data_IF_109158636828
#
_entry.id   IF_109158636828
#
_cell.length_a   1.000
_cell.length_b   1.000
_cell.length_c   1.000
_cell.angle_alpha   90.00
_cell.angle_beta   90.00
_cell.angle_gamma   90.00
#
_symmetry.space_group_name_H-M   'P 1'
#
loop_
_entity.id
_entity.type
_entity.pdbx_description
1 polymer ?
#
# COMPACT_ATOMS: atom_id res chain seq x y z
N UNK A 1 -2.35 13.39 29.23
CA UNK A 1 -2.88 12.06 28.64
C UNK A 1 -1.55 11.62 27.66
N UNK A 2 -0.60 11.01 27.45
CA UNK A 2 -0.24 10.47 26.33
C UNK A 2 -1.02 9.91 25.59
N UNK A 3 -1.62 9.80 24.66
CA UNK A 3 -2.28 9.45 23.73
C UNK A 3 -1.37 8.72 22.77
N UNK A 4 -1.75 7.22 23.08
CA UNK A 4 -1.15 6.43 22.69
C UNK A 4 -1.58 6.31 20.68
N UNK A 5 -1.12 7.27 20.17
CA UNK A 5 -1.37 7.25 18.97
C UNK A 5 -0.86 5.91 18.02
N UNK A 6 -1.50 4.95 18.18
CA UNK A 6 -1.53 3.55 17.38
C UNK A 6 -1.86 4.31 15.77
N UNK A 7 -0.71 4.93 15.13
CA UNK A 7 -0.35 4.93 14.03
C UNK A 7 -0.54 3.27 13.70
N UNK A 8 -1.52 2.82 13.05
CA UNK A 8 -1.95 1.42 12.76
C UNK A 8 -1.56 1.77 10.75
N UNK A 9 -0.66 2.18 10.51
CA UNK A 9 -0.76 2.75 8.81
C UNK A 9 0.66 2.66 8.75
N UNK A 10 1.24 2.18 9.32
CA UNK A 10 2.93 1.38 8.65
C UNK A 10 2.66 0.91 7.35
N UNK A 11 2.71 1.25 6.43
CA UNK A 11 2.56 0.07 5.08
C UNK A 11 3.87 -0.01 4.88
N UNK A 12 4.75 -1.77 4.50
CA UNK A 12 5.99 -1.66 4.26
C UNK A 12 5.74 -2.08 3.02
N UNK A 13 7.30 -1.64 2.28
CA UNK A 13 7.80 -1.90 0.73
C UNK A 13 7.18 -3.30 0.52
N UNK A 14 6.86 -4.40 1.05
CA UNK A 14 6.28 -5.59 0.65
C UNK A 14 5.26 -5.69 0.94
N UNK A 15 4.19 -4.49 1.70
CA UNK A 15 2.44 -5.01 1.49
C UNK A 15 1.71 -4.52 0.40
N UNK A 16 0.68 -5.40 -0.11
CA UNK A 16 0.06 -4.77 -1.22
C UNK A 16 -1.15 -3.74 -0.84
N UNK A 17 -0.94 -2.84 -1.25
CA UNK A 17 -2.11 -1.97 -0.65
C UNK A 17 -3.69 -1.77 -1.93
N UNK A 18 -4.83 -1.86 -1.19
CA UNK A 18 -5.98 -1.40 -2.45
C UNK A 18 -6.37 0.29 -1.64
N UNK A 19 -6.32 0.68 -2.85
CA UNK A 19 -6.98 2.53 -2.90
C UNK A 19 -8.21 1.95 -2.78
N UNK A 20 -8.87 2.49 -1.56
CA UNK A 20 -10.63 2.33 -1.57
C UNK A 20 -11.50 2.80 -1.97
N UNK A 21 -11.00 4.21 -3.37
CA UNK A 21 -12.01 4.80 -3.75
C UNK A 21 -12.10 4.26 -5.22
N UNK A 22 -10.74 3.66 -5.40
CA UNK A 22 -11.04 3.30 -7.13
C UNK A 22 -10.95 1.46 -6.88
N UNK A 23 -10.49 0.73 -5.75
CA UNK A 23 -10.31 -0.92 -5.78
C UNK A 23 -9.14 -0.92 -6.14
N UNK A 24 -8.48 -0.18 -6.62
CA UNK A 24 -6.67 -0.50 -7.17
C UNK A 24 -5.58 -1.14 -6.41
N UNK A 25 -5.31 -2.22 -6.67
CA UNK A 25 -4.68 -2.90 -5.90
C UNK A 25 -3.19 -3.04 -6.39
N UNK A 26 -2.36 -2.45 -5.43
CA UNK A 26 -1.09 -2.32 -6.07
C UNK A 26 -0.07 -2.91 -5.12
N UNK A 27 1.34 -2.82 -5.26
CA UNK A 27 2.53 -3.21 -4.37
C UNK A 27 3.33 -2.08 -4.07
N UNK A 28 3.42 -1.88 -2.56
CA UNK A 28 3.95 -0.81 -2.29
C UNK A 28 5.19 -0.35 -2.80
N UNK A 29 5.85 0.38 -3.45
CA UNK A 29 7.40 0.84 -3.60
C UNK A 29 8.00 2.18 -3.39
N UNK A 30 7.06 2.76 -2.03
CA UNK A 30 7.94 3.77 -1.29
C UNK A 30 6.77 3.72 -0.38
N UNK A 31 7.00 4.42 1.00
CA UNK A 31 6.36 5.07 1.96
C UNK A 31 6.85 6.32 2.25
N UNK A 32 6.50 7.09 2.64
CA UNK A 32 6.28 8.60 2.98
C UNK A 32 5.80 8.77 4.38
N UNK A 33 6.29 9.70 4.61
CA UNK A 33 5.64 10.06 5.77
C UNK A 33 3.73 10.18 6.37
N UNK A 34 3.05 10.35 4.96
CA UNK A 34 1.63 10.96 5.05
C UNK A 34 0.97 9.91 3.71
N UNK A 35 1.55 9.78 2.57
CA UNK A 35 1.23 8.84 1.82
C UNK A 35 2.78 7.44 1.27
N UNK A 36 1.54 6.70 0.23
CA UNK A 36 2.44 5.31 0.36
C UNK A 36 2.52 5.49 -1.50
N UNK A 37 3.01 5.02 -2.19
CA UNK A 37 3.41 4.79 -3.90
C UNK A 37 3.15 3.60 -3.92
N UNK A 38 2.21 3.19 -4.17
CA UNK A 38 2.04 1.86 -5.03
C UNK A 38 2.05 1.76 -6.27
N UNK A 39 2.78 0.60 -6.88
CA UNK A 39 2.47 0.34 -8.30
C UNK A 39 1.82 -0.97 -9.12
N UNK A 40 0.70 -0.58 -9.80
CA UNK A 40 0.50 -1.69 -9.68
C UNK A 40 0.72 -2.93 -10.90
N UNK A 41 -0.14 -3.92 -10.48
CA UNK A 41 0.44 -5.28 -11.13
C UNK A 41 -0.27 -5.64 -12.30
N UNK A 42 0.91 -5.14 -13.40
CA UNK A 42 -0.03 -5.76 -15.05
C UNK A 42 -0.35 -6.78 -15.37
N UNK A 43 -1.92 -7.13 -15.99
CA UNK A 43 -2.62 -8.23 -15.86
C UNK A 43 -2.15 -9.36 -17.14
N UNK A 44 -1.33 -8.00 -17.69
CA UNK A 44 -1.10 -8.99 -19.25
C UNK A 44 0.58 -8.30 -19.61
N UNK A 45 1.31 -9.02 -20.50
CA UNK A 45 2.66 -8.56 -20.73
C UNK A 45 3.15 -7.63 -21.50
N UNK A 46 1.56 -6.87 -21.93
CA UNK A 46 1.54 -5.17 -22.42
C UNK A 46 1.37 -4.23 -22.17
N UNK A 47 0.87 -4.37 -21.14
CA UNK A 47 0.74 -3.54 -19.92
C UNK A 47 1.66 -3.06 -19.15
N UNK A 48 1.93 -1.20 -19.00
CA UNK A 48 2.66 -1.40 -18.14
C UNK A 48 2.29 -0.66 -16.84
N UNK A 49 3.16 -1.26 -16.13
CA UNK A 49 2.58 -1.18 -14.41
C UNK A 49 2.57 0.68 -14.00
N UNK A 50 0.82 0.87 -13.97
CA UNK A 50 0.81 2.21 -13.44
C UNK A 50 1.47 2.91 -12.11
N UNK A 51 1.35 4.17 -11.87
CA UNK A 51 1.88 4.36 -10.48
C UNK A 51 0.94 5.49 -9.40
N UNK A 52 0.23 5.23 -8.46
CA UNK A 52 -0.30 5.46 -7.72
C UNK A 52 0.17 6.49 -6.51
N UNK A 53 -0.69 7.49 -5.87
CA UNK A 53 0.08 8.25 -4.73
C UNK A 53 -1.59 7.72 -3.70
N UNK A 54 -1.76 6.69 -2.33
CA UNK A 54 -2.74 7.41 -1.61
C UNK A 54 -2.14 7.41 -0.01
N UNK A 55 -2.74 8.46 0.07
CA UNK A 55 -2.74 8.92 1.63
C UNK A 55 -3.19 8.02 2.35
N UNK A 56 -2.57 7.84 3.60
CA UNK A 56 -3.03 6.94 4.81
C UNK A 56 -3.93 6.37 5.17
N UNK A 57 -4.79 7.70 4.91
CA UNK A 57 -6.16 8.01 5.46
C UNK A 57 -7.08 7.09 4.40
N UNK A 58 -6.60 6.73 3.18
CA UNK A 58 -7.75 6.02 1.91
C UNK A 58 -6.86 4.87 1.57
N UNK A 59 -6.52 3.96 2.11
CA UNK A 59 -5.73 2.65 1.79
C UNK A 59 -6.06 1.71 2.81
N UNK A 60 -6.34 0.52 1.80
CA UNK A 60 -6.36 -0.99 3.42
C UNK A 60 -5.06 -1.21 3.18
N UNK A 61 -3.84 -1.72 3.97
CA UNK A 61 -2.87 -3.07 3.59
C UNK A 61 -3.65 -4.51 3.74
N UNK A 62 -3.28 -5.01 2.75
CA UNK A 62 -3.01 -6.55 3.00
C UNK A 62 -1.52 -7.01 3.42
N UNK A 63 -1.31 -7.28 4.19
CA UNK A 63 0.19 -8.36 4.83
C UNK A 63 0.35 -9.47 3.95
N UNK A 64 0.72 -9.08 3.62
CA UNK A 64 1.45 -10.90 2.85
C UNK A 64 1.90 -11.51 4.01
N UNK A 65 1.09 -12.88 4.18
CA UNK A 65 1.49 -13.71 5.49
C UNK A 65 2.57 -14.22 4.95
N UNK A 66 3.57 -14.45 4.47
CA UNK A 66 4.84 -15.02 3.96
C UNK A 66 5.55 -14.67 4.48
N UNK A 67 6.06 -15.18 6.26
CA UNK A 67 7.15 -15.08 6.77
C UNK A 67 6.87 -16.22 7.68
N UNK A 68 7.64 -17.20 7.13
CA UNK A 68 7.42 -18.95 7.46
C UNK A 68 8.73 -18.81 7.72
N UNK A 69 9.28 -18.25 9.61
CA UNK A 69 10.63 -18.50 10.05
C UNK A 69 10.91 -20.35 9.78
#
# INVERSE_FOLDING_TARGET
MKSDVKNNNSANLNDTIIRTEDSLEGVVVAVYQNSVVAETTPSNLNEFPERFVVNHKKYKVKKNSKVKA
#
